data_IF_759543115601
#
_entry.id   IF_759543115601
#
_cell.length_a   1.000
_cell.length_b   1.000
_cell.length_c   1.000
_cell.angle_alpha   90.00
_cell.angle_beta   90.00
_cell.angle_gamma   90.00
#
_symmetry.space_group_name_H-M   'P 1'
#
loop_
_entity.id
_entity.type
_entity.pdbx_description
1 polymer ?
#
# COMPACT_ATOMS: atom_id res chain seq x y z
N UNK A 1 58.80 -22.98 -4.64
CA UNK A 1 58.22 -22.63 -5.28
C UNK A 1 56.92 -22.68 -5.73
N UNK A 2 56.66 -23.26 -6.34
CA UNK A 2 55.03 -24.04 -7.55
C UNK A 2 53.74 -23.95 -6.01
N UNK A 3 54.28 -24.58 -5.19
CA UNK A 3 53.59 -24.71 -3.94
C UNK A 3 52.69 -24.19 -3.24
N UNK A 4 53.37 -22.67 -3.42
CA UNK A 4 52.76 -21.54 -2.69
C UNK A 4 51.73 -21.00 -3.57
N UNK A 5 52.01 -20.82 -5.01
CA UNK A 5 51.25 -20.27 -6.16
C UNK A 5 50.31 -21.36 -6.29
N UNK A 6 50.02 -22.44 -6.28
CA UNK A 6 49.16 -22.96 -6.14
C UNK A 6 47.69 -23.14 -5.04
N UNK A 7 48.59 -22.58 -3.82
CA UNK A 7 47.60 -22.25 -2.66
C UNK A 7 47.05 -21.35 -2.76
N UNK A 8 48.02 -20.10 -3.48
CA UNK A 8 47.14 -18.78 -3.55
C UNK A 8 46.32 -18.88 -4.45
N UNK A 9 46.31 -19.58 -5.33
CA UNK A 9 45.40 -19.51 -6.40
C UNK A 9 43.88 -20.68 -5.77
N UNK A 10 44.46 -21.32 -5.29
CA UNK A 10 42.85 -22.22 -4.86
C UNK A 10 41.98 -21.24 -3.28
N UNK A 11 43.22 -20.48 -2.47
CA UNK A 11 42.63 -19.46 -1.66
C UNK A 11 41.58 -18.27 -2.46
N UNK A 12 41.73 -17.81 -3.99
CA UNK A 12 41.09 -16.70 -4.48
C UNK A 12 40.07 -17.72 -5.24
N UNK A 13 40.23 -18.73 -5.74
CA UNK A 13 38.71 -19.22 -6.35
C UNK A 13 37.74 -19.70 -5.07
N UNK A 14 38.60 -19.94 -4.31
CA UNK A 14 37.37 -19.99 -2.62
C UNK A 14 36.93 -18.43 -2.43
N UNK A 15 37.57 -17.49 -2.65
CA UNK A 15 37.10 -16.39 -2.24
C UNK A 15 36.03 -16.22 -3.35
N UNK A 16 35.94 -16.72 -4.44
CA UNK A 16 34.88 -15.70 -5.59
C UNK A 16 34.03 -16.70 -5.39
N UNK A 17 34.15 -17.80 -5.42
CA UNK A 17 33.26 -18.70 -4.88
C UNK A 17 31.95 -18.45 -4.11
N UNK A 18 32.67 -18.37 -2.84
CA UNK A 18 32.19 -17.44 -1.46
C UNK A 18 31.19 -16.03 -2.05
N UNK A 19 32.17 -14.93 -2.67
CA UNK A 19 31.22 -14.01 -3.05
C UNK A 19 29.96 -14.12 -3.93
N UNK A 20 30.15 -15.07 -4.99
CA UNK A 20 28.96 -15.34 -5.34
C UNK A 20 27.74 -16.14 -5.14
N UNK A 21 27.91 -17.28 -3.92
CA UNK A 21 26.70 -17.91 -3.03
C UNK A 21 26.51 -16.75 -2.37
N UNK A 22 26.98 -15.81 -1.84
CA UNK A 22 27.06 -14.39 -0.82
C UNK A 22 25.86 -13.54 -1.66
N UNK A 23 25.98 -13.14 -3.15
CA UNK A 23 25.25 -12.47 -3.80
C UNK A 23 24.56 -13.68 -3.91
N UNK A 24 24.14 -14.58 -4.60
CA UNK A 24 22.85 -15.75 -5.18
C UNK A 24 21.85 -15.97 -3.78
N UNK A 25 23.02 -15.87 -2.54
CA UNK A 25 21.82 -15.92 -1.43
C UNK A 25 21.17 -14.84 -1.17
N UNK A 26 21.84 -13.32 -1.00
CA UNK A 26 21.05 -11.84 -1.18
C UNK A 26 20.05 -11.96 -2.33
N UNK A 27 19.93 -12.50 -3.62
CA UNK A 27 19.15 -12.74 -4.36
C UNK A 27 17.93 -13.80 -3.77
N UNK A 28 18.15 -14.58 -3.33
CA UNK A 28 17.39 -15.42 -2.95
C UNK A 28 16.52 -15.39 -1.40
N UNK A 29 17.26 -14.63 -0.92
CA UNK A 29 15.80 -14.05 0.44
C UNK A 29 14.77 -13.36 0.35
N UNK A 30 13.41 -14.17 0.27
CA UNK A 30 12.52 -13.01 0.25
C UNK A 30 12.57 -12.58 1.17
N UNK A 31 12.62 -11.09 0.49
CA UNK A 31 12.64 -9.72 1.27
C UNK A 31 10.82 -10.02 1.91
N UNK A 32 11.08 -9.76 2.91
CA UNK A 32 9.44 -9.57 3.62
C UNK A 32 8.62 -8.13 2.48
N UNK A 33 7.06 -8.58 2.33
CA UNK A 33 6.52 -7.34 2.00
C UNK A 33 6.68 -6.28 2.89
N UNK A 34 6.40 -5.06 2.40
CA UNK A 34 6.37 -3.57 2.75
C UNK A 34 4.94 -3.87 3.25
N UNK A 35 5.00 -3.00 4.63
CA UNK A 35 3.56 -3.43 5.17
C UNK A 35 3.17 -1.84 5.57
N UNK A 36 2.09 -1.51 5.63
CA UNK A 36 1.89 -0.06 6.43
C UNK A 36 0.14 -0.08 6.78
N UNK A 37 -0.13 0.58 7.78
CA UNK A 37 -1.46 1.09 8.23
C UNK A 37 -1.92 2.49 8.12
N UNK A 38 -2.86 2.64 7.66
CA UNK A 38 -3.68 3.98 7.69
C UNK A 38 -4.90 4.24 7.62
N UNK A 39 -5.52 5.64 7.16
CA UNK A 39 -6.53 5.28 6.92
C UNK A 39 -6.95 6.11 5.54
N UNK A 40 -7.63 5.35 4.21
CA UNK A 40 -8.08 5.94 3.52
C UNK A 40 -9.10 6.86 3.00
N UNK A 41 -9.76 6.87 4.19
CA UNK A 41 -10.88 8.11 4.49
C UNK A 41 -11.00 8.01 5.68
N UNK A 42 -11.79 9.51 5.90
CA UNK A 42 -11.69 9.88 7.34
C UNK A 42 -13.50 10.25 7.13
N UNK A 43 -14.80 9.79 8.22
CA UNK A 43 -15.51 10.20 8.41
C UNK A 43 -15.63 11.73 8.61
N UNK A 44 -16.89 12.40 8.19
CA UNK A 44 -17.59 13.65 8.79
C UNK A 44 -16.92 14.54 8.29
N UNK A 45 -15.72 14.47 7.54
CA UNK A 45 -14.61 15.43 6.92
C UNK A 45 -15.38 15.80 5.36
N UNK A 46 -14.94 16.49 4.73
CA UNK A 46 -15.19 17.27 3.60
C UNK A 46 -14.36 16.70 2.87
N UNK A 47 -14.20 16.52 1.58
CA UNK A 47 -13.39 16.21 0.58
C UNK A 47 -13.11 17.58 -0.32
N UNK A 48 -12.16 17.39 -1.05
CA UNK A 48 -11.67 18.58 -2.34
C UNK A 48 -12.71 18.42 -3.30
N UNK A 49 -13.92 17.71 -3.28
CA UNK A 49 -14.61 17.37 -4.51
C UNK A 49 -15.98 17.87 -3.35
N UNK A 50 -15.86 17.92 -1.96
CA UNK A 50 -17.29 18.27 -1.32
C UNK A 50 -18.19 16.97 -1.61
N UNK A 51 -17.42 15.97 -1.36
CA UNK A 51 -18.03 14.67 -1.09
C UNK A 51 -17.79 14.60 0.77
N UNK A 52 -18.77 14.19 1.43
CA UNK A 52 -18.67 13.82 2.87
C UNK A 52 -18.82 12.46 3.20
N UNK A 53 -18.32 11.57 3.55
CA UNK A 53 -18.30 9.64 3.61
C UNK A 53 -19.02 9.70 4.87
N UNK A 54 -20.26 9.36 5.44
CA UNK A 54 -20.82 8.70 6.69
C UNK A 54 -19.97 7.75 7.48
N UNK A 55 -19.82 7.73 8.29
CA UNK A 55 -20.32 6.52 9.30
C UNK A 55 -20.96 5.30 8.85
N UNK A 56 -21.08 4.23 8.71
CA UNK A 56 -21.39 3.18 8.45
C UNK A 56 -21.74 3.03 6.86
N UNK A 57 -20.71 3.68 6.03
CA UNK A 57 -21.02 3.71 4.12
C UNK A 57 -20.03 2.64 3.85
N UNK A 58 -19.41 2.32 4.64
CA UNK A 58 -18.70 1.13 3.72
C UNK A 58 -18.96 -0.56 4.56
N UNK A 59 -20.30 -0.50 5.54
CA UNK A 59 -20.34 -1.74 6.29
C UNK A 59 -21.30 -2.38 5.20
N UNK A 60 -21.84 -2.30 4.52
CA UNK A 60 -22.15 -3.08 3.64
C UNK A 60 -21.32 -3.58 2.70
N UNK A 61 -20.55 -2.54 2.29
CA UNK A 61 -19.33 -3.73 1.08
C UNK A 61 -18.67 -3.92 2.17
N UNK A 62 -17.97 -3.63 3.03
CA UNK A 62 -16.87 -4.79 3.18
C UNK A 62 -17.85 -5.81 4.29
N UNK A 63 -19.00 -6.09 4.56
CA UNK A 63 -19.74 -7.35 4.89
C UNK A 63 -20.11 -8.44 4.09
N UNK A 64 -20.17 -7.67 2.84
CA UNK A 64 -20.71 -8.74 1.61
C UNK A 64 -19.02 -9.08 1.52
N UNK A 65 -18.06 -7.96 1.06
CA UNK A 65 -16.93 -8.81 0.46
C UNK A 65 -16.30 -10.03 1.02
N UNK A 66 -15.77 -10.72 -0.45
CA UNK A 66 -15.37 -12.21 -0.42
C UNK A 66 -13.81 -11.78 -0.65
N UNK A 67 -13.46 -11.07 -1.55
CA UNK A 67 -11.81 -11.28 -2.37
C UNK A 67 -11.07 -9.73 -1.73
N UNK A 68 -10.04 -9.80 -1.42
CA UNK A 68 -9.22 -8.26 -1.42
C UNK A 68 -9.16 -7.37 -2.17
N UNK A 69 -8.98 -6.03 -1.36
CA UNK A 69 -9.28 -4.98 -2.09
C UNK A 69 -7.89 -4.79 -3.14
N UNK A 70 -7.73 -4.60 -3.89
CA UNK A 70 -6.44 -4.08 -5.11
C UNK A 70 -5.71 -2.83 -4.29
N UNK A 71 -4.47 -2.89 -3.90
CA UNK A 71 -3.69 -1.55 -3.60
C UNK A 71 -3.19 -1.44 -5.09
N UNK A 72 -4.04 -0.09 -5.40
CA UNK A 72 -3.11 0.55 -6.66
C UNK A 72 -2.60 2.27 -5.97
N UNK A 73 -1.61 1.76 -7.62
CA UNK A 73 -0.79 3.39 -7.23
C UNK A 73 -1.32 4.73 -8.28
N UNK A 74 -1.64 5.49 -7.57
CA UNK A 74 -2.59 6.51 -8.26
C UNK A 74 -3.40 6.55 -8.69
N UNK A 75 -4.75 5.48 -8.25
CA UNK A 75 -5.94 5.08 -9.02
C UNK A 75 -5.78 4.23 -10.61
N UNK A 76 -4.80 4.26 -10.92
CA UNK A 76 -4.29 2.76 -11.99
C UNK A 76 -4.85 1.84 -11.64
N UNK A 77 -5.52 1.09 -12.39
CA UNK A 77 -5.90 -0.38 -12.17
C UNK A 77 -5.00 -1.20 -12.97
N UNK A 78 -3.99 -0.42 -14.01
CA UNK A 78 -2.82 -0.94 -14.87
C UNK A 78 -1.69 -1.10 -14.11
N UNK A 79 -1.59 -0.53 -12.63
CA UNK A 79 -0.68 -0.51 -11.48
C UNK A 79 -0.92 -1.18 -10.38
N UNK A 80 -1.77 -2.07 -10.04
CA UNK A 80 -1.35 -2.56 -8.42
C UNK A 80 -0.21 -3.06 -8.25
N UNK A 81 0.12 -2.41 -6.68
CA UNK A 81 1.06 -2.34 -6.59
C UNK A 81 1.05 -3.26 -4.92
N UNK A 82 0.15 -3.85 -4.93
CA UNK A 82 -0.32 -4.75 -3.86
C UNK A 82 -1.83 -4.93 -3.27
N UNK A 83 -1.36 -5.57 -1.34
CA UNK A 83 -2.93 -5.98 -1.70
C UNK A 83 -3.67 -5.48 -0.09
N UNK A 84 -4.50 -4.74 -0.43
CA UNK A 84 -5.05 -4.41 1.50
C UNK A 84 -5.12 -5.62 1.77
N UNK A 85 -4.84 -5.90 3.16
CA UNK A 85 -5.03 -7.10 3.79
C UNK A 85 -6.37 -6.86 5.14
N UNK A 86 -6.52 -6.14 5.36
CA UNK A 86 -7.68 -5.54 5.99
C UNK A 86 -8.10 -4.34 5.97
N UNK A 87 -9.62 -3.85 6.44
CA UNK A 87 -10.02 -3.23 5.70
C UNK A 87 -11.08 -2.90 7.08
N UNK A 88 -11.34 -1.75 7.65
CA UNK A 88 -12.67 -1.62 9.15
C UNK A 88 -12.87 -0.26 8.84
N UNK A 89 -14.16 -0.24 9.42
CA UNK A 89 -14.75 1.07 9.91
C UNK A 89 -14.05 1.39 11.37
N UNK A 90 -13.99 2.34 12.00
CA UNK A 90 -13.60 2.58 13.35
C UNK A 90 -14.18 3.96 13.57
N UNK A 91 -14.38 4.67 14.67
CA UNK A 91 -15.09 6.30 14.69
C UNK A 91 -14.23 7.20 14.12
N UNK A 92 -13.04 7.03 13.65
CA UNK A 92 -12.78 8.39 13.00
C UNK A 92 -12.95 7.56 10.96
N UNK A 93 -13.05 6.77 10.76
CA UNK A 93 -12.95 6.75 8.81
C UNK A 93 -12.58 4.94 8.70
N UNK A 94 -12.80 4.61 7.62
CA UNK A 94 -11.74 3.78 7.32
C UNK A 94 -10.43 3.46 7.00
N UNK A 95 -9.58 2.51 8.24
CA UNK A 95 -8.45 2.17 8.41
C UNK A 95 -8.48 0.75 7.86
N UNK A 96 -7.17 1.17 7.06
CA UNK A 96 -6.27 -0.15 6.28
C UNK A 96 -5.15 -0.38 6.72
N UNK A 97 -4.66 -1.49 6.72
CA UNK A 97 -3.26 -1.84 6.73
C UNK A 97 -3.54 -3.40 5.29
N UNK A 98 -2.48 -2.64 4.38
CA UNK A 98 -1.69 -3.49 3.21
C UNK A 98 -0.32 -3.81 3.05
N UNK A 99 -0.06 -4.61 2.09
CA UNK A 99 1.10 -5.18 1.42
C UNK A 99 1.69 -4.66 0.41
N UNK A 100 2.58 -3.64 0.13
CA UNK A 100 3.26 -3.72 -1.03
C UNK A 100 4.11 -5.18 -1.78
N UNK A 101 3.29 -5.67 -2.91
CA UNK A 101 4.13 -6.70 -3.47
C UNK A 101 6.03 -6.53 -3.62
N UNK A 102 6.25 -5.42 -3.92
CA UNK A 102 7.52 -5.16 -4.59
C UNK A 102 7.92 -3.56 -3.66
N UNK A 103 8.61 -4.15 -2.54
CA UNK A 103 9.14 -3.30 -1.60
C UNK A 103 10.51 -2.02 -2.14
N UNK A 104 10.83 -2.65 -3.12
CA UNK A 104 12.00 -2.36 -3.68
C UNK A 104 11.84 -1.28 -5.15
N UNK A 105 10.34 -1.57 -5.48
CA UNK A 105 9.64 -0.82 -6.70
C UNK A 105 9.16 0.76 -6.56
N UNK A 106 9.09 1.37 -7.38
CA UNK A 106 8.77 2.94 -7.42
C UNK A 106 7.93 3.07 -6.36
N UNK A 107 6.46 2.26 -5.78
CA UNK A 107 5.93 2.65 -4.53
C UNK A 107 6.07 2.57 -3.26
N UNK A 108 7.04 0.86 -3.39
CA UNK A 108 7.64 0.79 -1.86
C UNK A 108 8.80 1.76 -1.95
N UNK A 109 9.49 2.37 -2.72
CA UNK A 109 10.54 3.36 -2.55
C UNK A 109 9.78 5.17 -1.95
N UNK A 110 9.19 5.05 -2.71
CA UNK A 110 8.50 6.16 -2.63
C UNK A 110 8.04 6.59 -1.47
N UNK A 111 7.34 5.41 -0.35
CA UNK A 111 6.66 5.45 0.69
C UNK A 111 7.72 5.63 1.70
N UNK A 112 8.44 4.27 1.49
CA UNK A 112 9.78 4.72 2.52
C UNK A 112 10.46 6.06 2.71
N UNK A 113 10.22 6.79 1.74
CA UNK A 113 11.01 8.50 1.52
C UNK A 113 9.94 9.26 1.95
N UNK A 114 8.68 8.64 2.34
CA UNK A 114 8.21 9.69 2.45
C UNK A 114 7.20 10.63 1.21
N UNK A 115 8.06 10.02 0.39
CA UNK A 115 7.29 11.46 -1.11
C UNK A 115 5.75 10.90 -1.20
N UNK A 116 5.76 9.96 -0.89
CA UNK A 116 3.88 9.34 -1.30
C UNK A 116 3.64 8.81 0.26
N UNK A 117 2.28 9.57 0.77
CA UNK A 117 1.67 9.34 2.10
C UNK A 117 0.62 8.94 1.90
N UNK A 118 -0.36 9.48 0.72
CA UNK A 118 -1.44 9.49 0.78
C UNK A 118 -1.92 8.30 0.54
N UNK A 119 -3.88 8.34 1.28
CA UNK A 119 -4.25 7.53 0.89
C UNK A 119 -5.42 8.00 0.20
N UNK A 120 -6.05 6.83 -0.58
CA UNK A 120 -7.70 7.16 -1.02
C UNK A 120 -8.09 6.07 -1.43
N UNK A 121 -9.47 5.83 -1.89
CA UNK A 121 -10.00 4.72 -2.69
C UNK A 121 -10.97 5.20 -3.67
N UNK A 122 -11.33 4.36 -4.50
CA UNK A 122 -11.63 4.02 -5.96
C UNK A 122 -13.73 3.39 -5.31
N UNK A 123 -14.33 3.88 -5.71
CA UNK A 123 -16.29 3.93 -4.66
C UNK A 123 -17.00 4.00 -6.14
N UNK A 124 -18.26 3.59 -5.93
CA UNK A 124 -19.37 3.63 -6.66
C UNK A 124 -20.34 4.14 -5.34
N UNK A 125 -21.16 5.19 -5.68
CA UNK A 125 -21.94 5.56 -3.96
C UNK A 125 -23.23 4.57 -4.49
N UNK A 126 -23.59 3.91 -3.87
CA UNK A 126 -25.31 3.63 -3.72
C UNK A 126 -26.30 4.09 -3.04
N UNK A 127 -25.99 4.97 -2.44
CA UNK A 127 -27.06 6.02 -1.47
C UNK A 127 -26.33 7.21 -1.13
N UNK A 128 -26.79 8.15 -1.30
CA UNK A 128 -26.18 9.40 -0.77
C UNK A 128 -27.10 10.40 -0.87
N UNK A 129 -26.84 11.30 -0.18
CA UNK A 129 -27.78 12.76 0.13
C UNK A 129 -26.83 14.05 -0.34
N UNK A 130 -27.68 15.08 -1.42
CA UNK A 130 -26.73 15.89 -1.74
C UNK A 130 -27.29 17.08 -1.17
N UNK A 131 -26.87 18.22 -0.21
CA UNK A 131 -26.87 19.31 0.55
C UNK A 131 -26.09 20.72 -0.75
N UNK A 132 -26.65 21.95 0.23
CA UNK A 132 -25.89 23.22 -0.15
C UNK A 132 -24.36 22.57 -0.01
N UNK A 133 -23.98 22.38 0.78
CA UNK A 133 -22.21 22.14 1.04
C UNK A 133 -21.62 21.01 0.49
N UNK A 134 -22.48 20.41 -0.31
CA UNK A 134 -21.98 19.43 -1.62
C UNK A 134 -22.54 17.92 -0.44
N UNK A 135 -22.43 16.31 -1.76
CA UNK A 135 -22.97 15.54 -1.04
C UNK A 135 -22.38 14.74 0.07
N UNK A 136 -23.33 14.10 0.65
CA UNK A 136 -23.10 13.13 2.11
C UNK A 136 -23.32 11.69 1.22
N UNK A 137 -22.30 10.66 1.66
CA UNK A 137 -22.20 9.32 1.15
C UNK A 137 -22.61 8.46 1.71
N UNK A 138 -23.35 8.03 1.83
CA UNK A 138 -24.33 7.26 2.96
C UNK A 138 -24.07 5.49 2.86
N UNK A 139 -24.20 4.62 1.72
CA UNK A 139 -23.82 3.69 1.48
C UNK A 139 -22.94 3.58 0.24
N UNK A 140 -21.82 2.84 0.09
CA UNK A 140 -20.54 3.04 -1.13
C UNK A 140 -20.64 1.09 -1.36
N UNK A 141 -20.17 1.49 -2.76
CA UNK A 141 -19.52 0.09 -3.07
C UNK A 141 -17.98 0.59 -3.52
N UNK A 142 -17.35 -0.29 -2.43
CA UNK A 142 -15.76 -0.36 -2.70
C UNK A 142 -14.96 -1.03 -3.33
N UNK A 143 -14.14 -0.39 -4.22
CA UNK A 143 -13.47 -0.94 -5.22
C UNK A 143 -12.35 -1.47 -4.85
N UNK A 144 -11.22 -0.74 -4.41
CA UNK A 144 -9.77 -0.52 -4.22
C UNK A 144 -9.19 0.73 -3.29
N UNK A 145 -8.04 0.62 -2.98
CA UNK A 145 -7.25 1.29 -2.03
C UNK A 145 -6.51 1.75 -2.73
N UNK A 146 -5.88 2.86 -2.83
CA UNK A 146 -4.74 3.67 -3.67
C UNK A 146 -4.19 4.55 -2.64
N UNK A 147 -2.57 4.10 -2.93
CA UNK A 147 -1.36 5.04 -2.73
C UNK A 147 -1.40 6.40 -3.77
N UNK A 148 -1.40 7.45 -2.60
CA UNK A 148 -1.62 8.70 -4.14
C UNK A 148 -0.93 9.89 -3.31
N UNK A 149 -0.31 10.56 -4.71
CA UNK A 149 0.64 11.38 -3.88
C UNK A 149 -0.34 12.80 -3.09
N UNK A 150 -1.62 12.81 -3.84
CA UNK A 150 -2.32 13.88 -3.14
C UNK A 150 -3.53 13.20 -3.09
N UNK A 151 -4.07 13.06 -1.63
CA UNK A 151 -5.24 12.46 -1.27
C UNK A 151 -6.31 13.47 -1.86
N UNK A 152 -8.01 13.12 -2.13
CA UNK A 152 -8.92 14.23 -1.91
C UNK A 152 -9.41 14.82 -0.33
N UNK A 153 -8.94 13.76 0.61
CA UNK A 153 -8.46 14.24 1.93
C UNK A 153 -7.41 14.66 2.59
N UNK A 154 -7.33 15.31 2.74
CA UNK A 154 -5.65 15.68 2.98
C UNK A 154 -5.21 15.08 4.27
N UNK A 155 -5.98 14.16 5.12
CA UNK A 155 -5.85 13.59 6.63
C UNK A 155 -6.08 12.26 6.14
N UNK A 156 -5.88 11.52 5.00
CA UNK A 156 -6.23 10.62 4.60
C UNK A 156 -5.22 9.76 4.12
N UNK A 157 -3.78 9.44 4.99
CA UNK A 157 -2.10 9.24 5.06
C UNK A 157 -2.17 8.25 5.92
N UNK A 158 -1.17 7.03 5.28
CA UNK A 158 -0.16 6.22 5.87
C UNK A 158 0.40 6.94 7.36
N UNK A 159 0.20 6.22 8.17
CA UNK A 159 0.25 6.00 9.83
C UNK A 159 1.66 5.55 10.61
N UNK A 160 1.62 4.02 9.52
CA UNK A 160 2.78 3.06 10.68
C UNK A 160 3.14 2.77 9.26
N UNK A 161 4.48 2.15 9.19
CA UNK A 161 4.90 1.57 7.75
C UNK A 161 6.17 0.20 8.54
N UNK A 162 5.88 -0.92 8.31
CA UNK A 162 7.24 -1.99 8.74
C UNK A 162 8.00 -2.82 7.40
#
# INVERSE_FOLDING_TARGET
>A
MILRQAQDERLRQAQDERLRQAQDERVQQPRLPLRFAGYAALFDTRDAGRDMIRPGAFARTLAERRDPLPLYWQHRSDLRVGWVETAAEDARGLRVIAAIDNPDGAAGLALRRGSVTGLSFGYRALSSRTGAEGRDLLDLELFEVSLVTHPMQHGARVHLVS
#
